data_IF_629965828772
#
_entry.id   IF_629965828772
#
_cell.length_a   1.000
_cell.length_b   1.000
_cell.length_c   1.000
_cell.angle_alpha   90.00
_cell.angle_beta   90.00
_cell.angle_gamma   90.00
#
_symmetry.space_group_name_H-M   'P 1'
#
loop_
_entity.id
_entity.type
_entity.pdbx_description
1 polymer ?
#
# COMPACT_ATOMS: atom_id res chain seq x y z
N UNK A 1 12.95 1.52 1.11
CA UNK A 1 11.89 1.43 1.84
C UNK A 1 10.34 0.56 1.47
N UNK A 2 9.81 0.37 1.79
CA UNK A 2 8.20 0.20 1.32
C UNK A 2 6.85 0.93 1.35
N UNK A 3 6.16 1.66 1.11
CA UNK A 3 5.14 2.45 1.92
C UNK A 3 3.85 1.75 1.17
N UNK A 4 3.08 1.09 2.34
CA UNK A 4 1.96 1.12 2.31
C UNK A 4 0.74 1.88 2.20
N UNK A 5 0.16 2.66 1.53
CA UNK A 5 -0.80 3.57 1.33
C UNK A 5 -2.35 2.43 1.09
N UNK A 6 -3.26 3.34 1.70
CA UNK A 6 -4.76 3.45 1.80
C UNK A 6 -5.35 4.44 0.68
N UNK A 7 -6.32 4.23 -0.20
CA UNK A 7 -7.34 4.82 -0.82
C UNK A 7 -8.47 4.47 -0.31
N UNK A 8 -9.37 5.41 0.31
CA UNK A 8 -10.72 4.53 0.64
C UNK A 8 -11.88 4.57 -0.51
N UNK A 9 -11.19 5.78 -0.98
CA UNK A 9 -12.55 6.50 -2.37
C UNK A 9 -12.41 5.14 -3.05
N UNK A 10 -10.93 5.02 -3.53
CA UNK A 10 -10.71 3.88 -4.86
C UNK A 10 -10.73 2.56 -4.23
N UNK A 11 -11.21 2.28 -2.79
CA UNK A 11 -11.78 0.73 -2.44
C UNK A 11 -10.20 -0.02 -2.58
N UNK A 12 -8.62 0.79 -2.51
CA UNK A 12 -7.29 0.50 -3.09
C UNK A 12 -6.31 0.25 -1.69
N UNK A 13 -5.61 -0.53 -1.68
CA UNK A 13 -4.26 -0.30 -0.69
C UNK A 13 -2.82 -1.04 -1.68
N UNK A 14 -1.88 0.38 -1.87
CA UNK A 14 -0.60 0.50 -2.44
C UNK A 14 0.06 0.04 -1.80
N UNK A 15 1.25 -0.90 -2.91
CA UNK A 15 2.36 -0.82 -2.03
C UNK A 15 3.38 -0.32 -3.38
N UNK A 16 4.45 0.65 -2.59
CA UNK A 16 5.26 1.42 -3.45
C UNK A 16 6.36 1.55 -3.01
N UNK A 17 7.48 2.14 -3.50
CA UNK A 17 8.85 2.15 -2.85
C UNK A 17 9.24 4.06 -3.22
N UNK A 18 7.73 4.29 -3.85
CA UNK A 18 7.95 5.80 -4.07
C UNK A 18 7.12 6.55 -2.63
N UNK A 19 7.24 8.00 -2.33
CA UNK A 19 6.13 8.67 -1.64
C UNK A 19 5.41 9.66 -2.57
N UNK A 20 4.30 9.18 -2.61
CA UNK A 20 3.03 9.49 -3.28
C UNK A 20 2.61 10.67 -2.30
N UNK A 21 2.40 11.79 -2.92
CA UNK A 21 1.64 13.19 -2.26
C UNK A 21 0.08 13.36 -2.48
N UNK A 22 -0.23 12.85 -3.00
CA UNK A 22 -1.69 12.32 -3.66
C UNK A 22 -2.43 12.11 -2.10
N UNK A 23 -3.12 13.43 -1.88
CA UNK A 23 -4.21 13.34 -0.71
C UNK A 23 -4.81 12.07 -0.11
N UNK A 24 -5.52 11.57 -1.37
CA UNK A 24 -6.49 10.42 -1.23
C UNK A 24 -5.40 9.44 -1.01
N UNK A 25 -4.54 9.21 -1.37
CA UNK A 25 -3.83 8.23 -0.58
C UNK A 25 -2.84 8.34 0.46
N UNK A 26 -3.42 8.01 1.71
CA UNK A 26 -2.94 7.98 2.80
C UNK A 26 -2.11 6.92 3.55
N UNK A 27 -0.81 6.94 3.87
CA UNK A 27 -0.07 6.25 4.25
C UNK A 27 -0.13 5.40 5.63
N UNK A 28 -0.34 4.08 5.81
CA UNK A 28 -0.55 3.23 6.23
C UNK A 28 0.37 3.02 6.67
N UNK A 29 1.41 2.55 6.23
CA UNK A 29 2.49 1.56 7.32
C UNK A 29 3.97 2.08 6.29
N UNK A 30 5.32 1.81 6.65
CA UNK A 30 6.63 1.81 6.21
C UNK A 30 7.21 1.00 6.69
N UNK A 31 8.07 0.26 5.88
CA UNK A 31 8.47 -1.41 5.50
C UNK A 31 10.24 -0.84 5.34
N UNK A 32 10.90 -1.68 5.85
CA UNK A 32 12.26 -2.53 5.27
C UNK A 32 12.10 -3.51 4.38
N UNK A 33 11.79 -4.70 4.43
CA UNK A 33 11.54 -5.36 3.64
C UNK A 33 9.85 -5.48 2.60
N UNK A 34 10.08 -6.15 2.01
CA UNK A 34 9.04 -6.29 0.84
C UNK A 34 7.89 -7.46 1.74
N UNK A 35 8.17 -7.96 2.26
CA UNK A 35 7.68 -9.06 3.05
C UNK A 35 6.81 -9.11 3.97
N UNK A 36 7.88 -7.99 5.24
CA UNK A 36 6.90 -7.13 5.70
C UNK A 36 5.51 -6.36 5.70
N UNK A 37 5.99 -5.54 4.18
CA UNK A 37 4.70 -4.55 3.50
C UNK A 37 3.46 -5.27 2.95
N UNK A 38 4.46 -6.71 2.18
CA UNK A 38 2.76 -7.34 1.82
C UNK A 38 1.95 -8.14 2.87
N UNK A 39 2.17 -8.35 4.20
CA UNK A 39 1.79 -8.86 4.98
C UNK A 39 0.56 -7.89 5.68
N UNK A 40 1.19 -6.31 6.05
CA UNK A 40 0.56 -5.30 6.23
C UNK A 40 -0.55 -4.97 5.40
N UNK A 41 -0.28 -5.03 3.99
CA UNK A 41 -1.16 -4.38 2.96
C UNK A 41 -2.09 -5.39 2.63
N UNK A 42 -1.85 -6.86 2.59
CA UNK A 42 -2.49 -7.80 2.77
C UNK A 42 -3.77 -7.69 3.93
N UNK A 43 -3.48 -7.10 4.92
CA UNK A 43 -4.21 -7.02 5.95
C UNK A 43 -5.23 -6.27 6.09
N UNK A 44 -4.67 -5.22 5.94
CA UNK A 44 -5.94 -3.76 5.23
C UNK A 44 -6.74 -4.29 4.36
N UNK A 45 -6.43 -5.15 3.30
CA UNK A 45 -7.15 -5.34 1.78
C UNK A 45 -8.28 -6.31 2.29
N UNK A 46 -8.19 -7.47 3.10
CA UNK A 46 -9.03 -8.49 3.80
C UNK A 46 -9.88 -8.33 4.40
N UNK A 47 -9.34 -6.84 5.58
CA UNK A 47 -10.08 -6.46 6.57
C UNK A 47 -11.13 -5.20 5.90
N UNK A 48 -11.22 -4.91 4.84
CA UNK A 48 -11.53 -3.46 4.53
C UNK A 48 -12.54 -4.22 2.98
N UNK A 49 -12.28 -5.40 2.43
CA UNK A 49 -12.53 -5.84 1.09
C UNK A 49 -12.16 -4.73 -0.03
N UNK A 50 -10.76 -4.26 0.28
CA UNK A 50 -9.96 -3.56 -0.91
C UNK A 50 -9.00 -4.27 -1.68
N UNK A 51 -9.16 -3.83 -3.21
CA UNK A 51 -7.90 -4.18 -4.11
C UNK A 51 -6.71 -3.71 -3.52
N UNK A 52 -5.65 -5.14 -3.44
CA UNK A 52 -4.50 -5.02 -3.27
C UNK A 52 -3.74 -4.58 -4.47
N UNK A 53 -3.45 -3.25 -4.83
CA UNK A 53 -2.02 -2.81 -6.13
C UNK A 53 -0.52 -3.18 -5.37
N UNK A 54 -0.15 -3.56 -6.54
CA UNK A 54 1.38 -3.21 -5.87
C UNK A 54 2.08 -2.67 -7.15
N UNK A 55 2.08 -1.37 -6.77
CA UNK A 55 3.05 -0.78 -7.93
C UNK A 55 4.78 -1.03 -7.97
N UNK A 56 5.50 -1.78 -7.97
CA UNK A 56 6.55 -2.19 -8.47
C UNK A 56 7.27 -1.71 -9.67
N UNK A 57 6.61 -0.80 -10.20
CA UNK A 57 7.68 -0.05 -11.02
C UNK A 57 9.02 0.09 -10.66
N UNK A 58 10.22 0.01 -10.97
CA UNK A 58 10.68 -0.92 -11.95
C UNK A 58 11.54 -2.09 -11.43
N UNK A 59 11.80 -3.22 -11.90
CA UNK A 59 12.56 -4.04 -11.59
C UNK A 59 13.70 -3.71 -12.58
#
# INVERSE_FOLDING_TARGET
MFYVYVNKRKQRVLITREKIRDPHWRLAGTHSTVTAAKRHARFIADARDYILEWDLLTF
#
